data_IF_042347045432
#
_entry.id   IF_042347045432
#
_cell.length_a   1.000
_cell.length_b   1.000
_cell.length_c   1.000
_cell.angle_alpha   90.00
_cell.angle_beta   90.00
_cell.angle_gamma   90.00
#
_symmetry.space_group_name_H-M   'P 1'
#
loop_
_entity.id
_entity.type
_entity.pdbx_description
1 polymer ?
#
# COMPACT_ATOMS: atom_id res chain seq x y z
N UNK A 1 -33.23 -10.64 9.46
CA UNK A 1 -32.48 -9.42 9.55
C UNK A 1 -33.18 -8.46 10.82
N UNK A 2 -33.79 -8.34 10.82
CA UNK A 2 -34.15 -7.31 11.99
C UNK A 2 -34.28 -7.12 13.68
N UNK A 3 -34.17 -9.22 13.78
CA UNK A 3 -34.18 -9.66 15.30
C UNK A 3 -32.86 -9.14 16.10
N UNK A 4 -31.94 -9.78 14.80
CA UNK A 4 -29.94 -9.76 15.68
C UNK A 4 -29.95 -8.32 15.49
N UNK A 5 -30.28 -7.26 14.73
CA UNK A 5 -30.16 -6.20 14.76
C UNK A 5 -30.37 -5.67 16.05
N UNK A 6 -32.21 -5.82 16.33
CA UNK A 6 -32.65 -5.10 17.74
C UNK A 6 -31.81 -6.30 19.28
N UNK A 7 -31.36 -7.39 18.83
CA UNK A 7 -30.59 -7.87 20.07
C UNK A 7 -29.55 -7.13 20.00
N UNK A 8 -28.23 -6.88 19.16
CA UNK A 8 -27.25 -6.31 19.33
C UNK A 8 -27.64 -4.78 19.73
N UNK A 9 -28.42 -4.22 19.53
CA UNK A 9 -28.66 -2.94 20.36
C UNK A 9 -28.89 -2.90 21.54
N UNK A 10 -30.04 -3.98 21.85
CA UNK A 10 -30.54 -4.07 23.08
C UNK A 10 -29.22 -4.05 24.25
N UNK A 11 -28.33 -5.29 24.03
CA UNK A 11 -27.13 -5.56 24.31
C UNK A 11 -26.68 -4.26 24.56
N UNK A 12 -25.98 -3.28 23.67
CA UNK A 12 -25.48 -2.02 23.73
C UNK A 12 -26.04 -0.70 24.65
N UNK A 13 -26.98 -1.12 24.82
CA UNK A 13 -28.41 -0.34 25.49
C UNK A 13 -28.74 -0.06 26.77
N UNK A 14 -28.14 -1.37 27.52
CA UNK A 14 -28.27 -1.44 28.92
C UNK A 14 -27.09 -0.94 29.56
N UNK A 15 -26.99 -0.53 30.70
CA UNK A 15 -26.04 0.04 31.34
C UNK A 15 -24.96 -0.69 32.25
N UNK A 16 -23.85 0.37 31.21
CA UNK A 16 -22.29 -0.84 31.86
C UNK A 16 -21.67 -1.81 30.97
N UNK A 17 -22.04 -1.43 29.37
CA UNK A 17 -21.72 -2.06 27.87
C UNK A 17 -20.07 -2.08 28.14
N UNK A 18 -19.78 -3.07 28.23
CA UNK A 18 -18.06 -3.50 28.09
C UNK A 18 -17.45 -2.69 27.02
N UNK A 19 -16.79 -1.94 27.21
CA UNK A 19 -16.02 -1.45 25.44
C UNK A 19 -15.37 -2.16 24.23
N UNK A 20 -14.76 -3.53 25.13
CA UNK A 20 -13.97 -4.40 24.50
C UNK A 20 -14.93 -5.55 23.38
N UNK A 21 -16.80 -5.39 24.09
CA UNK A 21 -17.64 -6.11 23.90
C UNK A 21 -18.20 -5.15 22.47
N UNK A 22 -18.31 -4.06 22.67
CA UNK A 22 -18.62 -2.86 21.65
C UNK A 22 -17.36 -3.02 20.48
N UNK A 23 -16.10 -3.18 20.56
CA UNK A 23 -14.77 -2.98 19.95
C UNK A 23 -14.84 -4.50 18.74
N UNK A 24 -15.04 -5.91 19.73
CA UNK A 24 -15.30 -6.66 19.24
C UNK A 24 -16.85 -7.03 18.07
N UNK A 25 -17.78 -6.92 18.72
CA UNK A 25 -19.32 -6.69 17.94
C UNK A 25 -18.86 -5.49 16.61
N UNK A 26 -18.27 -4.41 16.81
CA UNK A 26 -17.55 -4.17 15.61
C UNK A 26 -16.37 -4.58 14.23
N UNK A 27 -16.03 -5.13 15.09
CA UNK A 27 -14.75 -5.82 14.00
C UNK A 27 -15.35 -7.30 13.60
N UNK A 28 -16.29 -8.29 14.24
CA UNK A 28 -17.26 -9.03 13.74
C UNK A 28 -17.89 -8.68 12.83
N UNK A 29 -18.85 -7.79 12.76
CA UNK A 29 -19.42 -6.92 11.91
C UNK A 29 -18.42 -6.54 10.59
N UNK A 30 -17.74 -5.93 10.55
CA UNK A 30 -16.48 -5.51 9.43
C UNK A 30 -16.17 -7.05 9.18
N UNK A 31 -15.63 -7.94 9.65
CA UNK A 31 -15.23 -9.01 9.22
C UNK A 31 -16.63 -9.88 8.22
N UNK A 32 -17.89 -9.91 9.01
CA UNK A 32 -18.76 -10.66 8.26
C UNK A 32 -19.58 -9.80 7.48
N UNK A 33 -18.90 -8.40 6.82
CA UNK A 33 -18.80 -7.58 5.76
C UNK A 33 -20.70 -7.07 5.95
N UNK A 34 -21.03 -6.96 7.24
CA UNK A 34 -22.12 -7.03 7.87
C UNK A 34 -22.35 -5.44 8.15
N UNK A 35 -22.97 -3.99 7.29
CA UNK A 35 -22.87 -3.00 7.74
C UNK A 35 -23.71 -3.08 8.46
N UNK A 36 -24.42 -2.05 9.69
CA UNK A 36 -25.45 -1.73 10.64
C UNK A 36 -25.19 -0.26 11.03
N UNK A 37 -26.06 0.46 9.99
CA UNK A 37 -26.37 2.46 10.24
C UNK A 37 -26.38 2.43 11.95
N UNK A 38 -27.37 1.72 12.54
CA UNK A 38 -27.52 1.87 14.27
C UNK A 38 -26.27 1.23 14.86
N UNK A 39 -25.47 0.27 14.38
CA UNK A 39 -24.37 0.33 15.33
C UNK A 39 -23.67 1.42 15.11
N UNK A 40 -22.96 1.88 14.43
CA UNK A 40 -22.07 2.91 13.92
C UNK A 40 -22.84 4.33 14.17
N UNK A 41 -23.79 4.77 14.34
CA UNK A 41 -24.92 5.66 15.04
C UNK A 41 -24.63 5.53 16.22
N UNK A 42 -24.61 4.38 17.05
CA UNK A 42 -24.83 4.45 18.60
C UNK A 42 -22.59 4.51 18.74
N UNK A 43 -22.33 4.13 18.54
CA UNK A 43 -21.00 4.15 18.53
C UNK A 43 -20.39 5.53 18.37
N UNK A 44 -20.75 6.35 17.27
CA UNK A 44 -20.16 7.68 17.37
C UNK A 44 -21.46 8.75 18.85
N UNK A 45 -22.33 8.22 18.25
CA UNK A 45 -22.65 9.11 19.92
C UNK A 45 -22.15 8.80 21.29
N UNK A 46 -21.91 7.49 21.64
CA UNK A 46 -21.26 7.09 22.18
C UNK A 46 -19.77 7.55 22.84
N UNK A 47 -19.22 8.04 21.34
CA UNK A 47 -17.89 8.59 21.25
C UNK A 47 -17.70 10.33 21.42
N UNK A 48 -18.86 10.46 21.39
CA UNK A 48 -19.15 11.88 21.40
C UNK A 48 -19.91 12.38 22.63
N UNK A 49 -20.61 11.79 23.36
CA UNK A 49 -20.85 11.79 24.97
C UNK A 49 -19.61 11.51 25.90
N UNK A 50 -18.72 11.32 25.23
CA UNK A 50 -17.27 10.78 26.27
C UNK A 50 -17.70 9.62 26.91
N UNK A 51 -18.68 8.99 26.78
CA UNK A 51 -19.70 7.78 27.76
C UNK A 51 -18.46 6.88 26.95
N UNK A 52 -17.78 6.67 26.09
CA UNK A 52 -16.23 5.43 26.25
C UNK A 52 -15.08 6.08 26.27
N UNK A 53 -15.16 7.08 26.77
CA UNK A 53 -13.61 7.89 27.00
C UNK A 53 -13.00 7.21 28.25
N UNK A 54 -13.48 6.60 29.24
CA UNK A 54 -13.07 5.82 29.55
C UNK A 54 -12.87 3.77 29.75
N UNK A 55 -13.78 3.83 28.69
CA UNK A 55 -13.91 2.82 28.17
C UNK A 55 -12.85 2.03 27.14
N UNK A 56 -12.36 2.53 26.48
CA UNK A 56 -11.49 2.43 24.91
C UNK A 56 -10.17 2.46 25.78
N UNK A 57 -9.48 1.20 25.80
CA UNK A 57 -8.18 1.03 25.81
C UNK A 57 -7.56 1.03 24.24
N UNK A 58 -6.28 1.79 23.94
CA UNK A 58 -5.64 1.81 23.01
C UNK A 58 -5.96 0.85 21.74
N UNK A 59 -6.07 -0.46 22.17
CA UNK A 59 -6.18 -1.91 22.30
C UNK A 59 -7.69 -2.04 21.24
N UNK A 60 -8.55 -1.58 22.24
CA UNK A 60 -10.16 -1.67 21.62
C UNK A 60 -9.93 -0.34 20.63
N UNK A 61 -9.42 0.90 20.53
CA UNK A 61 -9.93 1.85 19.47
C UNK A 61 -9.04 1.73 18.23
N UNK A 62 -7.80 1.16 18.15
CA UNK A 62 -7.04 0.73 17.22
C UNK A 62 -7.69 -0.23 16.34
N UNK A 63 -8.55 -0.98 17.11
CA UNK A 63 -9.40 -2.20 16.50
C UNK A 63 -10.60 -2.23 16.36
N UNK A 64 -11.66 -0.95 16.57
CA UNK A 64 -12.58 -0.44 16.57
C UNK A 64 -12.38 0.92 15.13
N UNK A 65 -10.99 1.33 15.20
CA UNK A 65 -10.72 1.97 13.48
C UNK A 65 -10.38 1.36 12.88
N UNK A 66 -9.81 0.11 12.70
CA UNK A 66 -9.26 -0.55 11.92
C UNK A 66 -10.88 -1.51 10.91
N UNK A 67 -11.66 -1.76 12.09
CA UNK A 67 -13.11 -2.76 11.60
C UNK A 67 -13.57 -1.29 10.50
N UNK A 68 -13.55 0.05 11.11
CA UNK A 68 -14.33 1.23 10.14
C UNK A 68 -13.74 1.58 8.75
N UNK A 69 -12.47 1.18 8.66
CA UNK A 69 -11.41 0.94 7.76
C UNK A 69 -12.04 0.32 6.89
N UNK A 70 -12.20 -1.13 7.11
CA UNK A 70 -11.71 -2.54 5.99
C UNK A 70 -12.74 -2.02 5.31
N UNK A 71 -12.21 -2.36 3.42
CA UNK A 71 -12.90 -2.39 2.31
C UNK A 71 -14.30 -3.44 2.80
N UNK A 72 -15.72 -2.42 2.13
CA UNK A 72 -16.93 -3.28 2.04
C UNK A 72 -17.45 -3.00 0.97
N UNK A 73 -17.82 -3.84 -0.04
CA UNK A 73 -18.19 -4.08 -1.02
C UNK A 73 -19.15 -3.29 -1.41
N UNK A 74 -20.32 -2.80 -0.57
CA UNK A 74 -21.35 -1.92 -0.80
C UNK A 74 -21.12 -0.42 -0.42
N UNK A 75 -21.54 0.24 -1.00
CA UNK A 75 -21.88 1.79 -0.48
C UNK A 75 -22.57 2.24 0.12
N UNK A 76 -23.18 1.07 0.98
CA UNK A 76 -24.06 0.80 2.47
C UNK A 76 -23.57 1.56 3.92
N UNK A 77 -24.12 2.65 4.01
CA UNK A 77 -23.84 3.46 4.73
C UNK A 77 -22.10 4.19 5.51
N UNK A 78 -21.32 4.48 3.87
CA UNK A 78 -20.27 5.42 3.96
C UNK A 78 -20.46 6.32 4.99
N UNK A 79 -21.69 7.31 4.93
CA UNK A 79 -21.86 8.01 5.66
C UNK A 79 -21.48 8.13 7.32
N UNK A 80 -22.34 7.34 7.99
CA UNK A 80 -22.24 6.70 9.20
C UNK A 80 -20.64 6.25 9.31
N UNK A 81 -20.10 5.49 8.50
CA UNK A 81 -18.44 4.81 8.61
C UNK A 81 -17.67 6.30 8.54
N UNK A 82 -17.82 7.17 8.09
CA UNK A 82 -17.50 8.51 7.92
C UNK A 82 -17.88 9.50 8.92
N UNK A 83 -19.19 9.23 9.81
CA UNK A 83 -19.24 10.17 10.65
C UNK A 83 -18.06 9.58 12.20
N UNK A 84 -18.32 8.02 11.96
CA UNK A 84 -17.72 7.13 13.23
C UNK A 84 -16.58 7.54 13.51
N UNK A 85 -15.13 7.58 12.13
CA UNK A 85 -14.23 7.88 11.60
C UNK A 85 -13.87 9.31 12.33
N UNK A 86 -14.62 9.86 11.78
CA UNK A 86 -14.03 11.27 11.81
C UNK A 86 -14.34 11.59 13.82
N UNK A 87 -15.49 10.89 14.33
CA UNK A 87 -15.30 10.83 15.87
C UNK A 87 -14.24 9.79 16.90
N UNK A 88 -13.86 8.99 16.40
CA UNK A 88 -12.38 8.37 16.81
C UNK A 88 -11.35 8.92 16.69
N UNK A 89 -11.17 9.49 15.41
CA UNK A 89 -10.02 10.69 15.19
C UNK A 89 -10.22 11.69 16.42
N UNK A 90 -11.19 12.27 16.71
CA UNK A 90 -11.38 13.23 17.85
C UNK A 90 -10.85 13.31 19.42
N UNK A 91 -11.19 11.40 19.35
CA UNK A 91 -11.14 10.63 20.79
C UNK A 91 -9.60 10.63 20.61
N UNK A 92 -8.75 9.85 19.20
CA UNK A 92 -7.53 8.98 19.62
C UNK A 92 -6.36 10.33 20.09
N UNK A 93 -6.79 11.61 19.42
CA UNK A 93 -5.70 12.49 20.41
C UNK A 93 -5.43 12.36 21.79
N UNK A 94 -6.50 12.03 22.53
CA UNK A 94 -6.45 11.94 24.30
C UNK A 94 -5.97 10.61 24.75
N UNK A 95 -6.18 9.26 23.53
CA UNK A 95 -5.86 8.31 23.70
C UNK A 95 -4.61 8.00 23.64
N UNK A 96 -3.89 8.63 23.01
CA UNK A 96 -2.68 8.28 21.86
C UNK A 96 -1.38 7.73 23.11
N UNK A 97 -1.08 9.26 23.66
CA UNK A 97 0.15 9.25 24.99
C UNK A 97 0.40 7.74 25.79
N UNK A 98 -1.08 7.05 25.71
CA UNK A 98 -0.94 5.60 26.26
C UNK A 98 -1.39 4.43 25.18
N UNK A 99 -1.42 4.51 24.03
CA UNK A 99 -0.95 3.90 23.44
C UNK A 99 0.38 3.01 22.79
N UNK A 100 0.09 1.28 22.93
CA UNK A 100 1.29 0.52 22.58
C UNK A 100 1.76 0.81 21.29
N UNK A 101 3.27 0.34 20.45
CA UNK A 101 3.25 0.16 19.79
C UNK A 101 2.53 -0.67 18.21
N UNK A 102 2.32 -1.88 18.37
CA UNK A 102 1.35 -2.40 17.42
C UNK A 102 0.32 -1.43 17.36
N UNK A 103 -0.50 -0.64 18.36
CA UNK A 103 -1.96 0.08 17.84
C UNK A 103 -1.04 1.45 17.20
N UNK A 104 -0.48 1.82 17.69
CA UNK A 104 -0.11 3.06 16.69
C UNK A 104 0.18 2.77 15.73
N UNK A 105 0.87 1.76 14.99
CA UNK A 105 1.06 0.72 13.47
C UNK A 105 0.34 0.26 13.09
N UNK A 106 -1.24 0.16 13.91
CA UNK A 106 -2.70 0.13 13.37
C UNK A 106 -3.26 0.86 12.66
N UNK A 107 -3.13 2.20 13.40
CA UNK A 107 -3.90 3.05 14.02
C UNK A 107 -2.98 3.99 12.65
N UNK A 108 -2.15 4.33 12.06
CA UNK A 108 -1.30 4.92 10.89
C UNK A 108 -2.01 4.30 9.92
N UNK A 109 -1.85 2.85 9.93
CA UNK A 109 -2.22 2.26 8.59
C UNK A 109 -3.56 2.09 8.17
N UNK A 110 -4.46 2.01 9.45
CA UNK A 110 -6.21 2.51 8.99
C UNK A 110 -5.94 3.84 8.69
N UNK A 111 -5.61 4.58 9.23
CA UNK A 111 -5.69 6.33 8.82
C UNK A 111 -5.18 5.97 7.01
N UNK A 112 -4.20 5.97 6.82
CA UNK A 112 -3.90 5.98 5.66
C UNK A 112 -4.47 4.88 4.56
N UNK A 113 -4.72 3.62 4.88
CA UNK A 113 -5.91 2.82 3.90
C UNK A 113 -7.47 3.56 3.89
N UNK A 114 -7.93 4.50 4.97
CA UNK A 114 -9.01 5.04 5.02
C UNK A 114 -9.12 6.41 3.88
N UNK A 115 -7.77 7.27 3.86
CA UNK A 115 -7.40 8.58 2.84
C UNK A 115 -7.33 7.96 1.20
N UNK A 116 -6.63 6.67 1.44
CA UNK A 116 -6.24 6.44 0.01
C UNK A 116 -8.01 6.20 -0.04
N UNK A 117 -8.63 5.11 -0.06
CA UNK A 117 -9.84 4.92 -0.11
C UNK A 117 -11.47 5.89 -0.37
N UNK A 118 -10.98 7.23 0.02
CA UNK A 118 -12.00 7.97 0.22
C UNK A 118 -12.56 7.97 1.19
N UNK A 119 -12.44 7.30 2.09
CA UNK A 119 -13.20 7.22 3.47
C UNK A 119 -13.33 8.49 4.11
N UNK A 120 -12.17 8.82 4.10
CA UNK A 120 -12.14 10.47 4.93
C UNK A 120 -12.75 11.43 3.78
N UNK A 121 -13.77 11.81 3.65
CA UNK A 121 -14.24 13.38 3.20
C UNK A 121 -13.10 14.35 3.82
N UNK A 122 -12.92 15.26 2.69
CA UNK A 122 -12.09 16.38 2.49
C UNK A 122 -11.51 17.44 3.88
N UNK A 123 -12.90 17.39 4.75
CA UNK A 123 -12.38 18.51 6.08
C UNK A 123 -11.78 17.44 7.36
N UNK A 124 -11.79 16.14 6.93
CA UNK A 124 -11.21 14.88 8.13
C UNK A 124 -9.95 14.53 7.59
N UNK A 125 -9.78 14.83 6.06
CA UNK A 125 -8.62 14.53 5.20
C UNK A 125 -7.58 15.35 6.30
N UNK A 126 -7.70 16.97 6.16
CA UNK A 126 -6.94 17.64 6.73
C UNK A 126 -6.55 16.91 8.50
N UNK A 127 -7.91 17.04 8.89
CA UNK A 127 -7.30 16.51 10.38
C UNK A 127 -6.47 15.17 10.52
N UNK A 128 -6.78 14.46 9.89
CA UNK A 128 -6.27 13.36 9.85
C UNK A 128 -4.43 13.21 9.45
N UNK A 129 -4.47 13.96 8.33
CA UNK A 129 -2.94 14.62 8.14
C UNK A 129 -2.67 14.94 9.32
N UNK A 130 -3.12 16.25 9.99
CA UNK A 130 -2.61 16.55 11.14
C UNK A 130 -2.30 15.74 12.78
N UNK A 131 -3.46 14.87 12.67
CA UNK A 131 -2.92 14.16 13.80
C UNK A 131 -2.42 12.62 13.66
N UNK A 132 -1.29 12.47 12.13
CA UNK A 132 -0.28 11.48 11.82
C UNK A 132 0.82 12.61 11.96
N UNK A 133 0.81 14.18 11.42
CA UNK A 133 2.27 14.54 11.51
C UNK A 133 2.51 15.14 13.25
N UNK A 134 1.72 15.45 13.66
CA UNK A 134 2.11 16.23 15.36
C UNK A 134 1.74 14.97 16.53
N UNK A 135 0.79 13.97 16.01
CA UNK A 135 0.56 12.74 17.44
C UNK A 135 1.12 12.09 17.04
N UNK A 136 1.01 11.50 15.82
CA UNK A 136 1.06 9.75 15.69
C UNK A 136 2.59 9.44 15.63
N UNK A 137 3.37 10.54 14.34
CA UNK A 137 5.22 10.04 14.56
C UNK A 137 5.97 10.34 15.14
N UNK A 138 5.58 11.82 16.37
CA UNK A 138 6.73 11.74 16.97
C UNK A 138 6.23 11.03 18.07
N UNK A 139 5.41 10.34 18.94
CA UNK A 139 5.79 9.62 19.43
C UNK A 139 5.76 7.71 18.90
N UNK A 140 5.97 7.49 17.43
CA UNK A 140 6.39 6.06 17.10
C UNK A 140 8.05 6.59 16.82
N UNK A 141 8.37 7.94 16.76
CA UNK A 141 9.88 7.87 16.57
C UNK A 141 10.25 7.75 18.17
N UNK A 142 10.02 8.42 19.18
CA UNK A 142 10.17 8.13 20.66
C UNK A 142 10.49 6.83 21.36
N UNK A 143 9.54 6.16 20.27
CA UNK A 143 9.29 4.15 20.88
C UNK A 143 10.91 3.69 20.23
N UNK A 144 11.11 2.92 21.27
CA UNK A 144 12.47 1.87 20.21
C UNK A 144 11.86 1.34 19.63
N UNK A 145 12.67 0.83 18.57
CA UNK A 145 12.45 0.43 16.86
C UNK A 145 12.09 -1.10 17.35
N UNK A 146 12.43 -2.08 18.13
CA UNK A 146 12.14 -3.25 19.14
C UNK A 146 10.74 -3.40 19.21
N UNK A 147 10.01 -2.23 19.89
CA UNK A 147 8.98 -2.61 20.48
C UNK A 147 7.96 -2.89 18.75
N UNK A 148 8.03 -2.77 17.88
CA UNK A 148 7.34 -3.00 16.56
C UNK A 148 8.16 -4.50 16.02
N UNK A 149 7.02 -5.46 15.51
CA UNK A 149 7.13 -6.95 14.87
C UNK A 149 7.13 -5.86 13.53
N UNK A 150 7.50 -6.92 12.37
CA UNK A 150 7.86 -7.29 10.90
C UNK A 150 6.39 -6.58 10.51
N UNK A 151 5.32 -7.16 10.92
CA UNK A 151 3.84 -6.75 10.52
C UNK A 151 3.38 -5.51 10.73
N UNK A 152 3.87 -4.80 12.00
CA UNK A 152 3.98 -3.31 12.48
C UNK A 152 4.85 -2.67 11.90
N UNK A 153 5.79 -2.77 11.29
CA UNK A 153 6.60 -2.39 9.98
C UNK A 153 6.26 -1.73 8.80
N UNK A 154 5.87 -3.20 8.51
CA UNK A 154 5.38 -2.84 7.66
C UNK A 154 3.47 -1.98 7.40
N UNK A 155 2.83 -2.33 8.31
CA UNK A 155 1.50 -1.36 8.91
C UNK A 155 1.86 0.11 8.83
N UNK A 156 3.26 0.46 9.47
CA UNK A 156 3.45 2.04 9.43
C UNK A 156 4.13 2.55 8.11
N UNK A 157 4.65 1.78 7.29
CA UNK A 157 5.13 2.20 6.26
C UNK A 157 4.71 2.28 5.39
N UNK A 158 3.32 1.13 5.09
CA UNK A 158 2.32 1.24 4.29
C UNK A 158 0.91 2.46 4.45
N UNK A 159 1.14 2.62 5.69
CA UNK A 159 -0.28 3.59 6.46
C UNK A 159 0.49 5.05 6.13
N UNK A 160 1.83 5.19 6.15
CA UNK A 160 2.67 6.77 5.80
C UNK A 160 2.70 6.91 4.35
N UNK A 161 2.82 5.69 3.75
CA UNK A 161 2.65 6.12 2.11
C UNK A 161 1.95 6.51 1.47
N UNK A 162 0.84 6.06 1.59
CA UNK A 162 -0.78 6.19 1.68
C UNK A 162 -1.59 7.76 2.07
N UNK A 163 -0.45 8.42 2.56
CA UNK A 163 -0.57 9.88 3.19
C UNK A 163 -0.06 11.02 2.11
N UNK A 164 -0.78 12.18 2.01
CA UNK A 164 -0.29 13.19 1.29
C UNK A 164 0.87 13.92 1.27
N UNK A 165 1.07 13.81 2.62
CA UNK A 165 2.33 15.03 3.21
C UNK A 165 3.78 14.29 3.32
N UNK A 166 4.59 15.22 3.12
CA UNK A 166 5.87 14.16 2.97
C UNK A 166 6.87 16.14 3.92
N UNK A 167 6.35 15.87 5.43
CA UNK A 167 7.56 16.62 6.46
C UNK A 167 8.82 16.24 6.32
N UNK A 168 9.94 16.87 7.18
CA UNK A 168 10.97 16.47 7.32
C UNK A 168 10.75 15.40 8.66
N UNK A 169 10.03 15.68 9.62
CA UNK A 169 9.86 14.72 10.74
C UNK A 169 9.46 13.27 9.94
N UNK A 170 8.89 13.05 9.00
CA UNK A 170 7.85 12.21 8.63
C UNK A 170 9.27 11.31 7.91
N UNK A 171 10.05 11.46 7.48
CA UNK A 171 11.74 10.94 6.88
C UNK A 171 12.63 10.61 7.73
N UNK A 172 12.71 11.26 8.89
CA UNK A 172 13.03 11.01 10.36
C UNK A 172 12.73 9.71 10.92
N UNK A 173 11.23 9.61 11.27
CA UNK A 173 10.47 8.38 11.13
C UNK A 173 10.77 7.38 10.32
N UNK A 174 10.84 7.44 9.26
CA UNK A 174 11.40 6.74 8.30
C UNK A 174 12.60 6.08 8.43
N UNK A 175 13.54 6.61 8.57
CA UNK A 175 15.19 6.43 8.77
C UNK A 175 15.13 6.18 10.20
N UNK A 176 15.04 6.35 11.32
CA UNK A 176 14.43 5.35 12.56
C UNK A 176 14.61 4.23 12.76
N UNK A 177 13.67 4.11 11.61
CA UNK A 177 13.37 2.54 11.36
C UNK A 177 14.09 1.63 10.54
N UNK A 178 15.14 2.41 10.01
CA UNK A 178 15.84 1.88 8.87
C UNK A 178 17.25 0.59 8.89
N UNK A 179 17.37 0.90 10.28
CA UNK A 179 18.75 -0.72 10.71
C UNK A 179 17.51 -1.31 11.25
N UNK A 180 16.44 -1.23 12.14
CA UNK A 180 15.81 -2.50 12.53
C UNK A 180 15.07 -2.73 11.11
N UNK A 181 14.22 -2.66 9.97
CA UNK A 181 13.82 -3.01 8.76
C UNK A 181 14.87 -4.16 8.04
N UNK A 182 16.61 -4.01 7.91
CA UNK A 182 17.76 -4.42 7.91
C UNK A 182 17.74 -5.69 8.57
N UNK A 183 17.53 -5.41 10.07
CA UNK A 183 17.54 -6.45 10.65
C UNK A 183 16.44 -7.37 10.70
N UNK A 184 15.36 -7.33 10.40
CA UNK A 184 13.66 -7.93 10.84
C UNK A 184 14.31 -8.78 9.45
N UNK A 185 14.87 -8.22 8.03
CA UNK A 185 14.63 -8.66 7.26
C UNK A 185 16.09 -10.29 7.31
N UNK A 186 16.68 -9.24 7.56
CA UNK A 186 17.87 -10.44 7.31
C UNK A 186 17.97 -11.69 8.49
N UNK A 187 16.77 -11.60 9.69
CA UNK A 187 16.58 -12.49 10.29
C UNK A 187 14.97 -13.40 9.68
N UNK A 188 14.44 -13.16 8.50
CA UNK A 188 13.30 -13.30 7.68
C UNK A 188 11.94 -13.32 8.61
N UNK A 189 11.90 -12.07 8.86
CA UNK A 189 10.81 -11.85 9.81
C UNK A 189 9.60 -11.04 9.19
N UNK A 190 10.00 -10.71 7.78
CA UNK A 190 8.69 -10.29 7.07
C UNK A 190 8.15 -11.67 5.81
N UNK A 191 6.93 -11.95 6.80
CA UNK A 191 5.76 -12.16 5.53
C UNK A 191 5.91 -11.87 4.31
N UNK A 192 5.65 -12.74 3.26
CA UNK A 192 5.39 -12.16 1.97
C UNK A 192 4.42 -11.01 1.87
N UNK A 193 3.48 -11.04 2.27
CA UNK A 193 2.82 -10.03 2.80
C UNK A 193 3.04 -8.59 3.05
N UNK A 194 4.10 -8.77 4.57
CA UNK A 194 4.87 -7.87 4.46
C UNK A 194 5.73 -7.26 3.87
N UNK A 195 6.74 -8.27 3.07
CA UNK A 195 7.37 -7.48 1.91
C UNK A 195 6.61 -6.79 0.95
N UNK A 196 5.81 -7.15 0.15
CA UNK A 196 5.31 -6.63 -0.67
C UNK A 196 4.76 -4.83 -0.04
N UNK A 197 3.94 -5.38 1.07
CA UNK A 197 3.53 -4.09 1.38
C UNK A 197 4.81 -2.77 1.57
N UNK A 198 5.70 -3.44 2.14
CA UNK A 198 7.46 -2.53 2.57
C UNK A 198 7.74 -1.93 1.03
N UNK A 199 7.96 -2.73 -0.19
CA UNK A 199 8.73 -2.68 -1.32
C UNK A 199 7.48 -1.38 -1.56
N UNK A 200 6.32 -1.39 -1.96
CA UNK A 200 5.04 -0.62 -2.58
C UNK A 200 5.62 0.69 -1.35
N UNK A 201 5.65 0.58 -0.56
CA UNK A 201 5.81 1.58 0.88
C UNK A 201 7.15 2.63 0.27
N UNK A 202 8.12 1.81 0.17
CA UNK A 202 9.26 2.35 -0.01
C UNK A 202 9.29 3.39 -1.28
N UNK A 203 9.04 2.65 -2.42
CA UNK A 203 9.10 3.09 -3.86
C UNK A 203 8.16 4.33 -4.15
N UNK A 204 6.36 4.58 -2.75
CA UNK A 204 6.02 5.80 -2.73
C UNK A 204 6.46 6.62 -2.32
N UNK A 205 7.28 5.79 -1.48
CA UNK A 205 7.83 7.39 0.17
C UNK A 205 9.08 8.03 -0.91
N UNK A 206 9.47 7.14 -2.03
CA UNK A 206 10.55 7.55 -2.86
C UNK A 206 10.02 8.21 -4.03
N UNK A 207 9.22 7.98 -4.64
CA UNK A 207 8.82 8.96 -5.78
C UNK A 207 7.99 10.37 -5.28
N UNK A 208 7.60 10.04 -4.60
CA UNK A 208 6.51 11.70 -3.73
C UNK A 208 7.87 12.23 -3.39
N UNK A 209 9.29 11.87 -2.68
CA UNK A 209 10.08 12.55 -2.45
C UNK A 209 10.62 13.23 -3.40
N UNK A 210 10.51 12.78 -4.57
CA UNK A 210 11.02 13.32 -6.06
C UNK A 210 10.43 14.40 -6.34
N UNK A 211 8.99 14.11 -6.52
CA UNK A 211 8.59 15.37 -6.74
C UNK A 211 8.16 16.44 -5.78
N UNK A 212 8.19 16.51 -4.76
CA UNK A 212 8.34 17.56 -3.77
C UNK A 212 9.11 18.65 -4.01
N UNK A 213 10.32 18.71 -4.88
CA UNK A 213 11.47 19.15 -5.09
C UNK A 213 11.97 19.27 -6.43
N UNK A 214 10.74 20.07 -7.35
CA UNK A 214 10.48 20.81 -8.52
C UNK A 214 11.09 21.91 -8.17
N UNK A 215 12.02 22.53 -7.61
CA UNK A 215 12.70 23.59 -7.67
C UNK A 215 13.87 23.75 -8.77
N UNK A 216 14.10 25.00 -9.08
CA UNK A 216 14.90 25.23 -10.44
C UNK A 216 16.23 24.68 -10.12
N UNK A 217 17.15 25.06 -10.82
CA UNK A 217 18.15 23.63 -11.40
C UNK A 217 19.28 24.15 -10.78
N UNK A 218 19.56 24.24 -9.36
CA UNK A 218 21.04 24.13 -8.84
C UNK A 218 20.94 23.02 -8.01
N UNK A 219 21.54 22.09 -8.73
CA UNK A 219 21.96 20.95 -7.87
C UNK A 219 21.00 20.08 -7.96
N UNK A 220 20.90 18.72 -8.43
CA UNK A 220 19.41 18.06 -8.54
C UNK A 220 19.23 17.38 -7.16
N UNK A 221 17.91 17.20 -6.22
CA UNK A 221 17.70 17.32 -5.14
C UNK A 221 17.66 16.10 -4.83
N UNK A 222 17.41 15.05 -6.26
CA UNK A 222 17.74 13.47 -6.00
C UNK A 222 18.67 12.99 -5.61
N UNK A 223 20.22 13.95 -5.50
CA UNK A 223 21.04 13.55 -5.38
C UNK A 223 20.68 14.16 -3.57
N UNK A 224 19.93 15.18 -3.06
CA UNK A 224 20.10 15.38 -1.51
C UNK A 224 19.53 14.47 -0.96
N UNK A 225 18.34 14.08 -1.47
CA UNK A 225 17.64 12.65 -0.79
C UNK A 225 18.68 11.83 -1.05
N UNK A 226 19.15 11.52 -1.58
CA UNK A 226 20.21 10.06 -1.92
C UNK A 226 21.30 10.27 -1.10
N UNK A 227 21.75 11.70 -0.86
CA UNK A 227 23.09 11.94 -0.14
C UNK A 227 22.43 11.95 1.21
N UNK A 228 21.07 11.60 1.87
CA UNK A 228 20.79 11.31 3.42
C UNK A 228 20.65 10.06 3.56
N UNK A 229 20.52 9.21 2.08
CA UNK A 229 20.27 7.58 2.26
C UNK A 229 22.16 7.16 2.01
N UNK A 230 22.81 6.69 3.41
CA UNK A 230 24.13 6.64 3.06
C UNK A 230 24.05 5.35 2.24
N UNK A 231 25.18 5.11 1.48
CA UNK A 231 25.35 3.76 0.91
C UNK A 231 25.33 2.59 1.57
N UNK A 232 25.12 2.66 2.68
CA UNK A 232 24.78 1.57 3.58
C UNK A 232 23.00 1.56 4.07
N UNK A 233 22.62 2.00 3.67
CA UNK A 233 20.78 2.36 3.68
C UNK A 233 20.36 1.74 2.85
N UNK A 234 20.91 2.55 1.56
CA UNK A 234 20.74 1.40 0.05
C UNK A 234 20.99 0.45 -0.23
N UNK A 235 21.81 0.07 0.56
CA UNK A 235 22.91 -1.77 0.80
C UNK A 235 21.94 -2.21 1.89
N UNK A 236 21.31 -1.68 3.10
CA UNK A 236 20.76 -2.42 3.78
C UNK A 236 18.94 -2.69 3.77
N UNK A 237 18.69 -1.67 2.58
CA UNK A 237 17.46 -1.77 2.14
C UNK A 237 17.64 -3.06 1.11
N UNK A 238 18.67 -2.97 0.42
CA UNK A 238 18.77 -4.34 -0.38
C UNK A 238 19.41 -5.31 0.71
N UNK A 239 19.94 -5.73 1.32
CA UNK A 239 20.31 -6.80 2.75
C UNK A 239 18.55 -6.89 3.12
N UNK A 240 18.13 -6.08 3.64
CA UNK A 240 16.65 -6.08 4.10
C UNK A 240 15.51 -7.44 2.62
N UNK A 241 15.99 -7.81 1.12
CA UNK A 241 15.29 -8.14 0.58
C UNK A 241 16.33 -8.83 -0.04
N UNK A 242 17.65 -8.83 0.63
CA UNK A 242 19.03 -9.74 -0.18
C UNK A 242 19.32 -11.13 0.55
N UNK A 243 18.28 -11.12 1.50
CA UNK A 243 19.07 -12.76 2.21
C UNK A 243 18.80 -13.72 0.92
N UNK A 244 19.94 -14.12 1.02
CA UNK A 244 20.17 -15.40 -0.72
C UNK A 244 18.67 -16.27 -0.38
N UNK A 245 18.54 -16.86 0.86
CA UNK A 245 17.37 -17.50 0.78
C UNK A 245 16.42 -16.81 -0.01
N UNK A 246 15.58 -15.52 0.32
CA UNK A 246 14.54 -14.47 0.18
C UNK A 246 14.97 -14.68 -1.20
N UNK A 247 15.35 -14.03 -2.34
CA UNK A 247 15.67 -14.13 -3.45
C UNK A 247 15.52 -15.82 -4.00
N UNK A 248 15.54 -16.76 -3.55
CA UNK A 248 14.76 -18.07 -4.10
C UNK A 248 13.69 -18.41 -3.88
N UNK A 249 13.23 -17.36 -2.47
CA UNK A 249 11.27 -17.86 -1.94
C UNK A 249 10.88 -16.50 -2.65
N UNK A 250 11.11 -15.75 -3.13
CA UNK A 250 10.76 -14.56 -4.13
C UNK A 250 10.90 -15.16 -5.42
N UNK A 251 11.73 -15.83 -6.06
CA UNK A 251 11.49 -16.71 -7.09
C UNK A 251 10.39 -17.54 -7.02
N UNK A 252 10.73 -18.86 -6.34
CA UNK A 252 9.62 -19.69 -5.66
C UNK A 252 8.38 -19.22 -5.58
N UNK A 253 7.65 -17.89 -4.92
CA UNK A 253 7.04 -17.86 -5.04
C UNK A 253 6.17 -17.12 -6.44
N UNK A 254 7.03 -16.09 -6.94
CA UNK A 254 6.69 -16.46 -8.42
C UNK A 254 6.84 -17.40 -9.36
N UNK A 255 7.00 -18.30 -9.18
CA UNK A 255 7.01 -19.77 -9.81
C UNK A 255 5.80 -20.49 -9.34
N UNK A 256 5.43 -20.19 -7.76
CA UNK A 256 3.87 -21.23 -7.36
C UNK A 256 2.81 -20.35 -7.82
N UNK A 257 3.20 -18.95 -8.35
CA UNK A 257 1.79 -18.17 -8.76
C UNK A 257 1.36 -18.42 -10.34
N UNK A 258 2.80 -18.75 -11.05
CA UNK A 258 2.57 -19.08 -12.39
C UNK A 258 1.60 -19.92 -12.95
N UNK A 259 1.65 -21.24 -12.37
CA UNK A 259 0.31 -22.68 -12.65
C UNK A 259 -0.84 -22.02 -12.65
N UNK A 260 -1.26 -20.80 -12.13
CA UNK A 260 -2.37 -20.33 -11.99
C UNK A 260 -2.69 -19.49 -13.64
N UNK A 261 -2.06 -19.33 -14.24
CA UNK A 261 -2.24 -18.87 -15.74
C UNK A 261 -3.51 -18.17 -16.02
N UNK A 262 -4.44 -17.80 -16.89
CA UNK A 262 -5.80 -16.56 -16.64
C UNK A 262 -6.83 -16.77 -15.56
N UNK A 263 -6.47 -18.06 -14.70
CA UNK A 263 -7.42 -18.42 -13.52
C UNK A 263 -6.91 -17.62 -12.43
N UNK A 264 -5.86 -17.27 -12.47
CA UNK A 264 -5.15 -16.36 -11.39
C UNK A 264 -6.06 -15.43 -10.70
N UNK A 265 -6.27 -15.36 -9.41
CA UNK A 265 -7.04 -14.31 -8.55
C UNK A 265 -6.68 -13.01 -8.84
N UNK A 266 -7.33 -11.88 -9.59
CA UNK A 266 -6.92 -10.67 -9.25
C UNK A 266 -6.44 -10.22 -8.12
N UNK A 267 -6.22 -10.49 -6.98
CA UNK A 267 -5.71 -10.18 -5.83
C UNK A 267 -3.84 -10.38 -5.67
N UNK A 268 -3.92 -11.18 -6.39
CA UNK A 268 -2.10 -11.88 -6.76
C UNK A 268 -1.66 -11.25 -7.83
N UNK A 269 -2.01 -10.10 -8.69
CA UNK A 269 -1.67 -9.97 -9.99
C UNK A 269 -0.41 -8.49 -9.02
N UNK A 270 -1.46 -7.62 -8.78
CA UNK A 270 -0.07 -6.49 -7.87
C UNK A 270 0.81 -7.10 -7.06
N UNK A 271 0.95 -7.88 -6.11
CA UNK A 271 1.82 -8.74 -5.60
C UNK A 271 2.98 -9.14 -6.25
N UNK A 272 2.50 -9.88 -7.51
CA UNK A 272 3.43 -10.66 -8.48
C UNK A 272 4.30 -9.43 -9.13
N UNK A 273 3.63 -8.07 -9.54
CA UNK A 273 4.07 -7.32 -10.35
C UNK A 273 5.08 -6.51 -9.64
N UNK A 274 4.42 -6.33 -7.83
CA UNK A 274 5.78 -5.56 -7.28
C UNK A 274 7.19 -6.65 -6.93
N UNK A 275 6.64 -7.62 -6.59
CA UNK A 275 7.76 -9.21 -6.90
C UNK A 275 8.69 -8.47 -8.13
N UNK A 276 8.40 -8.90 -8.83
CA UNK A 276 8.93 -8.67 -10.46
C UNK A 276 9.66 -7.28 -10.31
N UNK A 277 8.93 -6.15 -10.27
CA UNK A 277 9.75 -5.02 -10.12
C UNK A 277 10.90 -5.37 -9.28
N UNK A 278 10.70 -5.97 -8.36
CA UNK A 278 11.74 -5.93 -7.26
C UNK A 278 13.12 -6.72 -7.61
N UNK A 279 13.02 -7.68 -8.48
CA UNK A 279 13.88 -8.72 -8.91
C UNK A 279 14.65 -7.95 -10.44
N UNK A 280 13.71 -7.07 -10.52
CA UNK A 280 14.65 -6.18 -12.11
C UNK A 280 15.43 -5.15 -11.74
N UNK A 281 15.00 -4.25 -10.34
CA UNK A 281 15.68 -3.16 -9.95
C UNK A 281 17.15 -3.85 -9.37
N UNK A 282 17.44 -5.08 -9.30
CA UNK A 282 18.54 -5.81 -8.62
C UNK A 282 18.92 -6.84 -9.57
N UNK A 283 19.01 -6.28 -11.02
CA UNK A 283 19.33 -6.99 -12.30
C UNK A 283 19.36 -8.51 -12.13
N UNK A 284 18.28 -9.09 -10.91
CA UNK A 284 18.19 -10.58 -11.47
C UNK A 284 16.78 -11.62 -11.99
N UNK A 285 17.65 -11.66 -13.32
CA UNK A 285 17.26 -12.26 -14.09
C UNK A 285 15.90 -13.34 -13.86
N UNK A 286 14.36 -13.43 -14.19
CA UNK A 286 13.91 -14.32 -13.55
C UNK A 286 14.26 -15.87 -14.62
N UNK A 287 14.28 -16.71 -13.76
CA UNK A 287 13.97 -18.33 -13.83
C UNK A 287 13.58 -18.14 -15.82
N UNK A 288 13.28 -18.69 -16.76
CA UNK A 288 12.74 -19.32 -17.47
C UNK A 288 11.25 -19.75 -17.20
N UNK A 289 11.01 -20.07 -16.04
CA UNK A 289 9.55 -20.85 -15.74
C UNK A 289 9.12 -19.42 -15.42
N UNK A 290 9.31 -18.84 -14.48
CA UNK A 290 9.05 -17.70 -13.96
C UNK A 290 8.32 -16.66 -15.59
N UNK A 291 9.36 -16.69 -16.22
CA UNK A 291 9.12 -15.64 -17.72
C UNK A 291 8.41 -16.21 -18.48
N UNK A 292 8.32 -17.57 -18.58
CA UNK A 292 6.45 -18.82 -19.21
C UNK A 292 5.76 -17.98 -18.65
N UNK A 293 5.72 -17.77 -17.27
CA UNK A 293 4.22 -17.50 -16.53
C UNK A 293 4.06 -16.24 -16.42
N UNK A 294 5.13 -15.40 -16.37
CA UNK A 294 4.45 -14.01 -16.72
C UNK A 294 3.90 -13.69 -18.38
N UNK A 295 4.79 -14.75 -18.84
CA UNK A 295 4.16 -14.44 -20.24
C UNK A 295 2.35 -15.30 -20.37
N UNK A 296 2.23 -16.27 -19.78
CA UNK A 296 1.24 -16.53 -19.78
C UNK A 296 0.14 -15.87 -18.72
N UNK A 297 0.49 -15.13 -17.92
CA UNK A 297 -0.19 -13.88 -17.24
C UNK A 297 -0.88 -13.11 -18.33
N UNK A 298 0.50 -12.70 -18.99
CA UNK A 298 0.32 -11.78 -19.92
C UNK A 298 -1.17 -11.88 -20.89
N UNK A 299 -0.85 -12.85 -21.49
CA UNK A 299 -1.44 -13.51 -22.56
C UNK A 299 -3.38 -13.29 -22.15
N UNK A 300 -3.17 -14.01 -20.77
CA UNK A 300 -4.71 -14.16 -20.49
C UNK A 300 -4.94 -13.16 -19.38
N UNK A 301 -4.69 -11.45 -19.18
CA UNK A 301 -4.83 -10.54 -18.89
C UNK A 301 -6.10 -10.04 -19.63
N UNK A 302 -7.44 -10.34 -20.25
CA UNK A 302 -7.87 -9.28 -20.60
C UNK A 302 -8.50 -8.10 -21.08
N UNK A 303 -8.78 -7.64 -22.11
CA UNK A 303 -9.28 -6.54 -22.43
C UNK A 303 -9.82 -5.43 -21.43
N UNK A 304 -9.09 -4.51 -20.98
CA UNK A 304 -9.35 -3.41 -20.20
C UNK A 304 -8.50 -3.05 -18.85
N UNK A 305 -7.55 -3.75 -18.75
CA UNK A 305 -6.19 -3.90 -17.69
C UNK A 305 -4.84 -3.65 -18.40
N UNK A 306 -4.84 -2.41 -19.22
CA UNK A 306 -3.95 -1.79 -19.72
C UNK A 306 -2.15 -1.53 -18.64
N UNK A 307 -2.42 -0.80 -17.29
CA UNK A 307 -1.57 -0.14 -16.77
C UNK A 307 -1.49 -1.96 -16.39
N UNK A 308 -1.48 -3.32 -15.85
CA UNK A 308 -1.35 -4.32 -15.88
C UNK A 308 -0.30 -5.22 -17.02
N UNK A 309 -0.83 -4.60 -17.98
CA UNK A 309 -0.22 -5.31 -19.56
C UNK A 309 0.83 -3.72 -19.32
N UNK A 310 1.25 -2.78 -19.58
CA UNK A 310 2.26 -2.17 -19.59
C UNK A 310 3.36 -2.52 -18.40
N UNK A 311 3.11 -2.73 -17.23
CA UNK A 311 3.73 -3.05 -15.78
C UNK A 311 4.53 -4.63 -16.56
N UNK A 312 3.79 -5.49 -16.90
CA UNK A 312 4.20 -6.87 -17.64
C UNK A 312 5.08 -6.30 -18.90
N UNK A 313 4.50 -5.53 -19.79
CA UNK A 313 5.80 -5.61 -21.02
C UNK A 313 7.44 -4.74 -20.23
N UNK A 314 7.02 -3.74 -19.21
CA UNK A 314 8.11 -3.42 -18.69
C UNK A 314 8.96 -4.61 -17.98
N UNK A 315 8.17 -5.62 -17.60
CA UNK A 315 8.69 -6.19 -16.60
C UNK A 315 9.61 -7.47 -17.99
N UNK A 316 8.77 -7.97 -19.34
CA UNK A 316 9.04 -8.40 -20.08
C UNK A 316 10.37 -8.43 -20.93
N UNK A 317 10.14 -6.68 -21.11
CA UNK A 317 11.59 -6.13 -21.74
C UNK A 317 13.30 -6.52 -20.83
N UNK A 318 12.90 -6.99 -19.10
CA UNK A 318 14.26 -7.81 -19.31
C UNK A 318 14.71 -9.09 -19.19
N UNK A 319 13.34 -9.29 -19.88
CA UNK A 319 13.34 -11.18 -19.91
C UNK A 319 13.81 -11.25 -21.06
N UNK A 320 13.91 -10.97 -22.16
CA UNK A 320 13.62 -10.68 -23.76
C UNK A 320 14.60 -11.02 -24.17
N UNK A 321 16.14 -11.19 -24.60
CA UNK A 321 16.95 -11.15 -24.86
C UNK A 321 17.17 -10.39 -26.85
N UNK A 322 15.84 -10.58 -27.40
CA UNK A 322 15.76 -10.44 -28.21
C UNK A 322 14.73 -9.02 -29.33
N UNK A 323 15.55 -8.51 -29.73
CA UNK A 323 13.97 -7.44 -30.49
C UNK A 323 12.74 -8.14 -31.34
N UNK A 324 12.61 -9.07 -31.81
CA UNK A 324 11.71 -9.57 -32.41
C UNK A 324 10.57 -9.97 -31.05
N UNK A 325 11.22 -10.54 -29.96
CA UNK A 325 9.66 -10.77 -28.94
C UNK A 325 9.15 -9.08 -28.35
N UNK A 326 10.23 -8.60 -28.47
CA UNK A 326 10.23 -7.00 -27.89
C UNK A 326 8.87 -6.30 -28.79
N UNK A 327 9.03 -6.63 -30.27
CA UNK A 327 8.10 -6.36 -31.36
C UNK A 327 6.85 -6.73 -31.52
N UNK A 328 6.76 -8.13 -31.42
CA UNK A 328 5.73 -8.47 -31.32
C UNK A 328 4.98 -8.34 -29.85
N UNK A 329 5.03 -8.13 -28.82
CA UNK A 329 4.58 -7.56 -27.48
C UNK A 329 3.68 -6.01 -27.99
N UNK A 330 4.85 -4.85 -28.12
CA UNK A 330 4.24 -4.05 -28.84
C UNK A 330 3.64 -3.23 -29.97
N UNK A 331 3.67 -4.55 -30.81
CA UNK A 331 2.46 -4.81 -31.32
C UNK A 331 1.08 -4.86 -31.13
N UNK A 332 1.17 -5.92 -30.40
CA UNK A 332 -0.23 -6.24 -29.71
C UNK A 332 -0.99 -5.23 -28.77
N UNK A 333 -0.25 -5.13 -28.06
CA UNK A 333 -0.31 -3.28 -27.38
C UNK A 333 -0.82 -2.60 -27.86
N UNK A 334 -0.13 -2.06 -29.04
CA UNK A 334 -0.92 -1.01 -30.00
C UNK A 334 -1.97 -1.61 -30.82
N UNK A 335 -2.14 -2.44 -31.02
CA UNK A 335 -3.73 -2.92 -31.28
C UNK A 335 -5.09 -3.18 -30.28
N UNK A 336 -4.55 -3.59 -29.10
CA UNK A 336 -5.31 -3.39 -28.16
C UNK A 336 -5.63 -2.14 -27.90
N UNK A 337 -4.87 -1.13 -27.66
CA UNK A 337 -4.87 0.22 -27.20
C UNK A 337 -5.85 1.08 -28.43
N UNK A 338 -5.55 0.72 -29.79
CA UNK A 338 -6.21 1.30 -30.81
C UNK A 338 -7.95 0.96 -31.33
N UNK A 339 -8.39 -0.62 -29.90
CA UNK A 339 -9.82 -0.91 -29.81
C UNK A 339 -10.72 -0.14 -28.65
N UNK A 340 -10.07 0.39 -27.86
CA UNK A 340 -10.29 1.31 -27.10
C UNK A 340 -10.25 2.75 -27.01
N UNK A 341 -11.65 3.30 -28.19
CA UNK A 341 -11.63 4.90 -28.38
C UNK A 341 -12.33 5.75 -27.06
N UNK A 342 -12.15 5.02 -25.90
CA UNK A 342 -12.38 5.70 -24.20
C UNK A 342 -11.29 5.85 -23.38
N UNK A 343 -10.64 5.20 -24.17
CA UNK A 343 -8.77 6.03 -22.97
C UNK A 343 -8.79 6.97 -23.08
N UNK A 344 -8.38 7.87 -22.13
CA UNK A 344 -8.05 9.14 -21.68
C UNK A 344 -6.76 9.61 -22.76
N UNK A 345 -6.83 10.63 -23.40
CA UNK A 345 -6.08 10.39 -24.41
C UNK A 345 -4.22 11.11 -23.33
N UNK A 346 -4.60 11.83 -22.10
CA UNK A 346 -3.38 11.81 -20.85
C UNK A 346 -2.88 10.91 -20.67
N UNK A 347 -2.97 9.52 -20.20
CA UNK A 347 -3.31 7.98 -20.33
C UNK A 347 -2.64 7.50 -21.59
N UNK A 348 -2.73 7.46 -22.80
CA UNK A 348 -2.29 7.26 -24.13
C UNK A 348 -0.95 7.91 -24.05
N UNK A 349 -0.50 9.33 -23.82
CA UNK A 349 0.33 10.16 -24.09
C UNK A 349 1.59 9.63 -23.05
N UNK A 350 1.26 9.09 -21.87
CA UNK A 350 1.88 8.81 -20.58
C UNK A 350 2.49 7.39 -21.41
N UNK A 351 1.60 6.86 -22.17
CA UNK A 351 1.98 5.03 -22.11
C UNK A 351 3.09 5.26 -23.62
N UNK A 352 2.96 6.05 -24.26
CA UNK A 352 3.62 5.99 -25.92
C UNK A 352 4.75 7.00 -25.09
N UNK A 353 4.94 8.28 -24.26
CA UNK A 353 6.05 8.42 -23.97
C UNK A 353 7.45 7.43 -23.06
N UNK A 354 6.30 6.88 -22.35
CA UNK A 354 7.39 5.78 -21.62
C UNK A 354 7.84 4.82 -22.40
N UNK A 355 7.06 4.40 -23.44
CA UNK A 355 7.76 3.19 -24.39
C UNK A 355 8.81 3.81 -25.20
N UNK A 356 8.24 5.17 -25.58
CA UNK A 356 9.58 6.24 -26.11
C UNK A 356 10.64 6.35 -25.43
N UNK A 357 11.13 6.26 -24.46
CA UNK A 357 11.63 6.35 -23.48
C UNK A 357 12.55 4.90 -23.25
N UNK A 358 11.94 3.95 -22.95
CA UNK A 358 11.68 2.57 -23.02
C UNK A 358 12.76 2.11 -24.08
N UNK A 359 12.40 2.62 -25.32
CA UNK A 359 12.97 2.33 -27.12
C UNK A 359 14.27 2.88 -26.62
N UNK A 360 14.27 4.40 -26.08
CA UNK A 360 15.92 5.20 -26.14
C UNK A 360 16.82 4.58 -25.13
N UNK A 361 16.33 3.82 -24.49
CA UNK A 361 17.30 3.57 -23.47
C UNK A 361 17.90 2.19 -23.81
N UNK A 362 17.22 1.49 -24.25
CA UNK A 362 17.60 0.04 -25.24
C UNK A 362 18.64 0.35 -26.27
N UNK A 363 18.96 2.29 -26.98
CA UNK A 363 19.94 2.04 -27.84
C UNK A 363 19.01 2.03 -29.41
N UNK A 364 17.82 2.06 -29.51
CA UNK A 364 17.78 2.24 -30.74
C UNK A 364 17.28 3.34 -30.76
N UNK A 365 18.31 3.71 -31.90
CA UNK A 365 18.62 5.08 -32.62
C UNK A 365 17.36 5.10 -34.15
N UNK A 366 17.11 5.58 -34.32
CA UNK A 366 15.74 5.71 -35.23
C UNK A 366 16.32 5.38 -36.88
N UNK A 367 17.73 4.77 -37.20
CA UNK A 367 18.19 4.64 -38.12
C UNK A 367 18.29 3.09 -38.57
N UNK A 368 18.34 2.06 -37.21
CA UNK A 368 18.71 0.79 -38.11
C UNK A 368 17.57 -0.03 -38.38
N UNK A 369 16.31 0.37 -37.90
CA UNK A 369 15.19 -0.55 -38.11
C UNK A 369 14.23 -0.09 -39.21
N UNK A 370 13.96 0.17 -40.06
CA UNK A 370 13.35 0.55 -41.29
C UNK A 370 11.68 0.05 -40.58
N UNK A 371 11.02 -0.73 -39.40
CA UNK A 371 10.18 -1.28 -39.53
C UNK A 371 9.03 -0.43 -38.09
N UNK A 372 9.17 0.56 -37.59
CA UNK A 372 9.07 1.11 -36.69
C UNK A 372 8.22 2.50 -36.63
N UNK A 373 7.77 3.27 -37.55
CA UNK A 373 6.60 3.99 -37.39
C UNK A 373 5.54 3.95 -36.74
#
# INVERSE_FOLDING_TARGET
MNKVHSCVLRLLTEDGVDPQYVANIVSACATAEFYSKSLYRYCTAMLREKRLKEAFNGQELSSVLSAVCQPCDNSRGLEERRKLLAALMDYMVESMPTMAAPELAKVLYSIGDAGDRGLLPERSRSKAQRLVRFDILPQIVEMPPELFSPRDVARLLWGRALLPVHSPPELDAFLHFHHHIASLAACGGFSVKALCRLTVALAEVTSRSAESVNVEPTEPAANRAAKRWSPHDVEALAVATSSVDDLSRLERLVETIVPFGPSAPSRLVEPFLACCWVLRTRGVRPSRRASAGLLSLFRSLQEGRLHAQVMLLCFAWGVYPTPKDFTHCATRLRANLSNHSDVDPAYMSLIAKTLAHLCFAAGWHHGENKGFG
#
